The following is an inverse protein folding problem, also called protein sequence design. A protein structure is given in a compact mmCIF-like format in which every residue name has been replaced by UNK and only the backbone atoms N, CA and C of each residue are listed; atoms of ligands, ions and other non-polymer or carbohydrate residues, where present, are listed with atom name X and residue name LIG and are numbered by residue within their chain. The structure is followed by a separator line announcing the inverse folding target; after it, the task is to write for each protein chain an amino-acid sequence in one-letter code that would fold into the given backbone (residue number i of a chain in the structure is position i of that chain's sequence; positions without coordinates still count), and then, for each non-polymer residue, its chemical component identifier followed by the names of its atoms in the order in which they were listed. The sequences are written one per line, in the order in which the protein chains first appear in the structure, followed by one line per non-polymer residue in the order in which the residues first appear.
data_IF_685208772570
#
_entry.id   IF_685208772570
#
_cell.length_a   1.000
_cell.length_b   1.000
_cell.length_c   1.000
_cell.angle_alpha   90.00
_cell.angle_beta   90.00
_cell.angle_gamma   90.00
#
_symmetry.space_group_name_H-M   'P 1'
#
loop_
_entity.id
_entity.type
_entity.pdbx_description
1 polymer ?
#
# COMPACT_ATOMS: atom_id res chain seq x y z
N UNK A 1 -19.96 -2.93 25.83
CA UNK A 1 -21.13 -3.77 24.96
C UNK A 1 -20.46 -4.21 23.48
N UNK A 2 -19.65 -3.56 22.78
CA UNK A 2 -19.02 -3.96 21.63
C UNK A 2 -18.29 -4.74 21.58
N UNK A 3 -17.32 -4.69 22.52
CA UNK A 3 -16.44 -5.92 22.57
C UNK A 3 -16.72 -7.02 22.74
N UNK A 4 -17.77 -7.40 23.23
CA UNK A 4 -18.67 -8.71 23.59
C UNK A 4 -19.23 -9.03 22.32
N UNK A 5 -19.70 -7.96 21.29
CA UNK A 5 -20.54 -8.22 19.99
C UNK A 5 -19.21 -8.67 18.75
N UNK A 6 -17.73 -7.85 18.97
CA UNK A 6 -17.23 -7.95 18.32
C UNK A 6 -16.44 -9.75 18.13
N UNK A 7 -16.83 -10.29 19.26
CA UNK A 7 -16.63 -12.11 19.07
C UNK A 7 -17.39 -12.92 18.11
N UNK A 8 -18.34 -12.48 17.88
CA UNK A 8 -19.31 -12.91 17.02
C UNK A 8 -19.12 -12.27 15.57
N UNK A 9 -18.37 -13.20 14.78
CA UNK A 9 -18.56 -12.18 13.17
C UNK A 9 -19.61 -11.63 12.15
N UNK A 10 -20.91 -12.43 12.32
CA UNK A 10 -21.51 -12.18 11.29
C UNK A 10 -22.87 -10.75 12.38
N UNK A 11 -22.61 -10.87 13.58
CA UNK A 11 -23.20 -9.91 14.33
C UNK A 11 -22.72 -8.78 14.35
N UNK A 12 -21.34 -8.69 14.46
CA UNK A 12 -20.31 -7.42 14.36
C UNK A 12 -19.85 -6.85 13.01
N UNK A 13 -20.37 -7.97 11.77
CA UNK A 13 -20.71 -7.47 10.74
C UNK A 13 -21.36 -7.00 10.34
N UNK A 14 -22.86 -7.02 10.33
CA UNK A 14 -23.79 -6.39 10.49
C UNK A 14 -23.75 -4.77 11.05
N UNK A 15 -23.51 -4.76 12.17
CA UNK A 15 -22.61 -3.49 12.88
C UNK A 15 -22.05 -2.57 11.94
N UNK A 16 -20.97 -3.06 11.22
CA UNK A 16 -19.74 -2.80 10.99
C UNK A 16 -20.27 -2.31 9.46
N UNK A 17 -20.67 -2.92 8.69
CA UNK A 17 -21.91 -2.89 7.60
C UNK A 17 -22.06 -1.30 7.41
N UNK A 18 -23.01 -1.25 8.34
CA UNK A 18 -24.07 -0.13 8.88
C UNK A 18 -22.70 1.24 9.59
N UNK A 19 -22.07 1.22 10.47
CA UNK A 19 -21.39 1.92 10.81
C UNK A 19 -19.77 2.47 10.62
N UNK A 20 -19.35 1.28 10.22
CA UNK A 20 -17.92 1.14 9.93
C UNK A 20 -16.76 2.30 9.74
N UNK A 21 -17.52 3.12 9.02
CA UNK A 21 -16.69 4.30 8.02
C UNK A 21 -16.87 5.20 9.24
N UNK A 22 -18.13 5.38 10.19
CA UNK A 22 -18.12 6.36 10.91
C UNK A 22 -17.27 6.12 12.09
N UNK A 23 -17.37 5.01 12.59
CA UNK A 23 -16.71 4.28 13.37
C UNK A 23 -14.96 4.28 13.73
N UNK A 24 -14.43 4.24 12.63
CA UNK A 24 -13.11 4.69 11.85
C UNK A 24 -12.70 6.41 11.64
N UNK A 25 -13.58 7.00 12.06
CA UNK A 25 -13.39 8.62 12.11
C UNK A 25 -12.91 8.52 13.57
N UNK A 26 -13.34 7.83 14.89
CA UNK A 26 -13.15 7.92 16.01
C UNK A 26 -11.47 7.80 16.13
N UNK A 27 -10.52 6.93 15.57
CA UNK A 27 -9.37 6.48 15.26
C UNK A 27 -8.80 7.96 15.06
N UNK A 28 -9.22 8.59 14.62
CA UNK A 28 -8.47 9.87 13.68
C UNK A 28 -9.10 11.21 14.80
N UNK A 29 -10.20 11.21 15.18
CA UNK A 29 -10.95 12.27 16.00
C UNK A 29 -10.71 12.36 17.41
N UNK A 30 -11.03 11.24 17.91
CA UNK A 30 -10.93 10.35 19.39
C UNK A 30 -9.50 10.24 20.14
N UNK A 31 -8.83 11.08 20.55
CA UNK A 31 -7.40 10.48 20.45
C UNK A 31 -6.99 10.07 21.73
N UNK A 32 -8.07 10.06 22.74
CA UNK A 32 -8.26 9.88 24.04
C UNK A 32 -8.35 8.21 23.78
N UNK A 33 -9.32 7.68 23.63
CA UNK A 33 -9.76 6.07 22.75
C UNK A 33 -9.44 5.48 21.57
N UNK A 34 -8.55 6.42 20.94
CA UNK A 34 -7.70 5.63 19.66
C UNK A 34 -7.16 4.09 19.39
N UNK A 35 -6.92 4.14 20.36
CA UNK A 35 -6.31 2.17 20.71
C UNK A 35 -7.39 1.56 20.79
N UNK A 36 -8.57 1.70 21.49
CA UNK A 36 -9.40 1.19 21.61
C UNK A 36 -10.79 1.02 20.80
N UNK A 37 -10.76 1.95 20.10
CA UNK A 37 -11.35 1.84 18.19
C UNK A 37 -10.49 1.70 17.68
N UNK A 38 -9.17 1.49 17.37
CA UNK A 38 -8.55 1.04 15.95
C UNK A 38 -8.51 -0.86 16.74
N UNK A 39 -8.75 -0.87 18.04
CA UNK A 39 -8.77 -2.73 18.27
C UNK A 39 -10.24 -3.17 17.85
N UNK A 40 -11.14 -2.01 17.67
CA UNK A 40 -12.54 -2.50 17.32
C UNK A 40 -12.90 -2.99 16.12
N UNK A 41 -11.67 -1.55 15.25
CA UNK A 41 -12.55 -1.76 14.04
C UNK A 41 -12.10 -2.89 13.16
N UNK A 42 -12.48 -3.14 11.67
CA UNK A 42 -11.93 -3.98 10.89
C UNK A 42 -11.83 -3.36 9.29
N UNK A 43 -10.99 -4.02 8.81
CA UNK A 43 -10.39 -4.14 7.90
C UNK A 43 -10.46 -5.09 6.45
N UNK A 44 -10.30 -4.84 5.09
CA UNK A 44 -10.17 -6.01 4.59
C UNK A 44 -8.56 -6.73 4.57
N UNK A 45 -8.12 -7.72 3.93
CA UNK A 45 -6.61 -7.97 3.59
C UNK A 45 -6.56 -8.64 2.48
N UNK A 46 -5.46 -8.72 2.19
CA UNK A 46 -4.62 -9.64 1.33
C UNK A 46 -5.11 -11.36 1.82
N UNK A 47 -5.13 -11.67 3.06
CA UNK A 47 -5.35 -13.02 3.13
C UNK A 47 -6.68 -13.70 2.75
N UNK A 48 -7.53 -13.10 3.21
CA UNK A 48 -8.81 -12.86 2.72
C UNK A 48 -9.61 -11.94 2.44
N UNK A 49 -9.80 -11.34 1.22
CA UNK A 49 -10.05 -9.82 0.52
C UNK A 49 -11.85 -10.35 0.86
N UNK A 50 -12.25 -11.33 0.58
CA UNK A 50 -13.90 -11.07 0.91
C UNK A 50 -14.58 -11.10 2.80
N UNK A 51 -13.47 -11.06 3.43
CA UNK A 51 -13.15 -11.45 4.89
C UNK A 51 -13.00 -9.98 5.52
N UNK A 52 -14.26 -9.60 6.42
CA UNK A 52 -13.03 -8.35 7.73
C UNK A 52 -12.32 -9.52 8.25
N UNK A 53 -10.94 -8.45 9.15
CA UNK A 53 -9.83 -9.02 10.17
C UNK A 53 -9.94 -7.76 10.86
N UNK A 54 -9.65 -7.67 12.14
CA UNK A 54 -9.21 -7.52 13.31
C UNK A 54 -7.50 -6.89 12.53
N UNK A 55 -6.72 -5.70 13.86
CA UNK A 55 -5.79 -5.37 13.57
C UNK A 55 -5.08 -6.80 14.47
N UNK A 56 -5.86 -7.00 15.75
CA UNK A 56 -5.15 -8.35 16.49
C UNK A 56 -5.34 -9.86 15.83
N UNK A 57 -6.47 -10.50 15.13
CA UNK A 57 -6.24 -10.83 13.95
C UNK A 57 -5.56 -10.75 12.89
N UNK A 58 -4.84 -9.91 12.53
CA UNK A 58 -3.59 -9.79 11.63
C UNK A 58 -2.48 -9.62 12.41
N UNK A 59 -1.88 -9.34 13.60
CA UNK A 59 -0.84 -9.38 14.45
C UNK A 59 -1.02 -11.28 14.60
N UNK A 60 -1.88 -11.42 14.78
CA UNK A 60 -1.77 -13.17 15.22
C UNK A 60 -1.02 -13.80 14.14
N UNK A 61 -1.45 -13.32 13.00
CA UNK A 61 -0.64 -14.22 11.44
C UNK A 61 0.72 -13.60 11.07
N UNK A 62 1.20 -12.47 11.69
CA UNK A 62 2.53 -12.03 11.32
C UNK A 62 3.79 -12.62 11.33
N UNK A 63 4.86 -13.28 10.46
CA UNK A 63 5.71 -13.65 10.23
C UNK A 63 6.37 -13.32 11.51
N UNK A 64 7.59 -13.70 12.32
CA UNK A 64 8.35 -13.89 13.31
C UNK A 64 9.50 -12.30 13.29
N UNK A 65 9.83 -12.51 11.77
CA UNK A 65 10.58 -11.15 11.11
C UNK A 65 10.14 -10.06 11.50
N UNK A 66 8.48 -9.96 10.86
CA UNK A 66 7.77 -9.14 10.33
C UNK A 66 7.67 -8.00 11.83
N UNK A 67 7.91 -6.88 11.73
CA UNK A 67 7.75 -5.82 12.89
C UNK A 67 6.21 -5.04 12.82
N UNK A 68 5.75 -4.98 11.64
CA UNK A 68 4.74 -3.99 11.28
C UNK A 68 3.87 -4.37 10.72
N UNK A 69 2.65 -3.91 10.47
CA UNK A 69 1.12 -3.81 9.63
C UNK A 69 1.47 -2.99 8.58
N UNK A 70 1.39 -4.06 7.38
CA UNK A 70 1.49 -3.05 6.21
C UNK A 70 -0.08 -2.64 5.56
N UNK A 71 -0.08 -1.88 4.88
CA UNK A 71 -1.15 -1.59 3.92
C UNK A 71 -1.47 -0.82 3.31
N UNK A 72 -2.46 -1.35 1.97
CA UNK A 72 -2.65 0.16 0.86
C UNK A 72 -3.58 0.48 1.04
N UNK A 73 -3.52 1.80 0.63
CA UNK A 73 -5.06 2.53 0.33
C UNK A 73 -5.49 2.45 -1.24
N UNK A 74 -6.49 2.47 -1.48
CA UNK A 74 -7.58 2.64 -3.06
C UNK A 74 -9.19 2.96 -2.98
N UNK A 75 -9.66 2.85 -4.22
CA UNK A 75 -10.74 3.52 -4.35
C UNK A 75 -11.98 1.78 -3.95
N UNK A 76 -11.08 0.63 -4.19
CA UNK A 76 -12.13 -0.55 -3.65
C UNK A 76 -11.09 -1.71 -3.85
N UNK A 77 -11.87 -3.33 -2.97
CA UNK A 77 -10.99 -4.26 -2.64
C UNK A 77 -10.32 -4.66 -3.99
N UNK A 78 -11.54 -4.98 -5.06
CA UNK A 78 -10.97 -6.26 -6.46
C UNK A 78 -9.62 -5.24 -7.08
N UNK A 79 -9.43 -4.03 -7.45
CA UNK A 79 -8.70 -3.23 -7.80
C UNK A 79 -7.22 -3.33 -6.86
N UNK A 80 -7.48 -3.27 -5.65
CA UNK A 80 -6.01 -3.45 -4.29
C UNK A 80 -5.54 -4.43 -4.64
N UNK A 81 -6.59 -6.08 -4.46
CA UNK A 81 -5.56 -7.56 -5.00
C UNK A 81 -4.78 -6.77 -5.66
N UNK A 82 -4.91 -6.69 -7.24
CA UNK A 82 -4.22 -6.94 -8.16
C UNK A 82 -2.95 -5.49 -8.87
N UNK A 83 -2.85 -4.90 -7.28
CA UNK A 83 -2.12 -3.58 -7.47
C UNK A 83 -0.73 -4.31 -7.17
N UNK A 84 0.06 -4.02 -8.52
CA UNK A 84 1.44 -4.51 -8.62
C UNK A 84 2.50 -4.30 -7.09
N UNK A 85 2.11 -3.25 -6.26
CA UNK A 85 3.23 -3.25 -5.31
C UNK A 85 2.68 -4.36 -4.12
N UNK A 86 1.60 -5.03 -4.31
CA UNK A 86 1.93 -6.19 -3.61
C UNK A 86 2.57 -7.27 -3.72
N UNK A 87 3.23 -7.48 -5.17
CA UNK A 87 3.78 -8.75 -5.46
C UNK A 87 4.73 -9.13 -4.79
N UNK A 88 5.49 -8.50 -4.16
CA UNK A 88 6.47 -8.13 -3.39
C UNK A 88 6.06 -9.30 -2.20
N UNK A 89 5.31 -8.70 -1.32
CA UNK A 89 4.26 -9.17 -0.20
C UNK A 89 3.87 -10.54 -0.36
N UNK A 90 3.54 -10.70 -1.56
CA UNK A 90 2.23 -11.53 -1.73
C UNK A 90 3.51 -13.34 -1.93
N UNK A 91 4.58 -12.54 -2.85
CA UNK A 91 5.77 -13.56 -2.83
C UNK A 91 6.36 -14.42 -1.61
N UNK A 92 6.30 -13.25 -0.52
CA UNK A 92 6.96 -13.58 0.79
C UNK A 92 5.31 -13.89 1.60
N UNK A 93 4.58 -14.25 1.31
CA UNK A 93 3.36 -14.45 1.99
C UNK A 93 3.48 -13.77 3.18
N UNK A 94 3.54 -12.69 3.05
CA UNK A 94 3.54 -10.94 3.95
C UNK A 94 1.94 -10.67 3.78
N UNK A 95 1.02 -10.52 4.73
CA UNK A 95 -0.58 -10.06 4.81
C UNK A 95 -0.34 -8.41 4.53
N UNK A 96 -1.15 -7.85 3.78
CA UNK A 96 -1.44 -6.26 3.83
C UNK A 96 -2.83 -5.78 4.12
N UNK A 97 -2.88 -5.08 4.62
CA UNK A 97 -4.44 -4.41 4.43
C UNK A 97 -4.38 -3.64 3.30
N UNK A 98 -6.27 -3.64 3.33
CA UNK A 98 -6.75 -3.33 2.12
C UNK A 98 -7.53 -2.09 2.37
N UNK A 99 -6.97 -1.12 2.34
CA UNK A 99 -7.78 -0.10 2.99
C UNK A 99 -8.33 1.12 1.97
N UNK A 100 -10.05 0.86 2.00
CA UNK A 100 -10.88 1.51 0.92
C UNK A 100 -11.98 2.67 1.42
N UNK A 101 -11.75 2.76 2.72
CA UNK A 101 -12.66 4.04 3.42
C UNK A 101 -11.31 5.40 2.75
N UNK A 102 -12.05 6.53 2.46
CA UNK A 102 -11.66 7.63 2.27
C UNK A 102 -10.89 8.45 3.89
N UNK A 103 -11.71 7.95 4.77
CA UNK A 103 -11.25 8.24 6.39
C UNK A 103 -9.38 7.57 6.15
N UNK A 104 -9.55 6.31 5.99
CA UNK A 104 -8.40 5.63 6.06
C UNK A 104 -7.05 6.35 5.62
N UNK A 105 -7.31 7.35 4.98
CA UNK A 105 -5.66 8.26 4.43
C UNK A 105 -5.21 8.81 5.61
N UNK A 106 -6.50 9.50 6.59
CA UNK A 106 -6.38 10.02 7.74
C UNK A 106 -5.99 9.86 8.97
N UNK A 107 -6.21 8.45 9.48
CA UNK A 107 -6.21 7.75 10.45
C UNK A 107 -4.67 7.03 10.49
N UNK A 108 -4.45 7.04 9.16
CA UNK A 108 -3.35 5.89 9.15
C UNK A 108 -2.13 7.07 9.41
N UNK A 109 -1.70 8.19 8.98
CA UNK A 109 -0.97 9.03 9.51
C UNK A 109 -1.00 9.84 10.93
N UNK A 110 -1.94 9.62 11.61
CA UNK A 110 -2.35 9.44 13.33
C UNK A 110 -2.06 8.35 14.21
N UNK A 111 -2.45 7.35 13.36
CA UNK A 111 -2.06 5.88 14.27
C UNK A 111 -0.79 5.32 13.60
N UNK A 112 -0.21 5.77 13.76
CA UNK A 112 2.06 5.29 13.65
C UNK A 112 2.25 3.83 13.94
N UNK A 113 1.38 3.22 15.20
CA UNK A 113 1.79 2.51 15.65
C UNK A 113 0.56 1.40 16.68
N UNK A 114 0.32 0.32 15.95
CA UNK A 114 -0.67 -0.32 17.26
C UNK A 114 -0.40 -1.49 17.97
N UNK A 115 0.25 -1.69 19.25
CA UNK A 115 0.86 -2.83 20.04
C UNK A 115 2.35 -2.08 19.23
N UNK A 116 3.26 -3.57 19.41
CA UNK A 116 4.83 -3.23 19.19
C UNK A 116 4.98 -2.93 17.65
N UNK A 117 3.86 -2.90 16.87
CA UNK A 117 3.71 -3.25 14.99
C UNK A 117 3.94 -1.44 14.81
N UNK A 118 4.73 -1.43 13.85
CA UNK A 118 4.42 -0.18 12.96
C UNK A 118 3.51 -0.27 11.95
N UNK A 119 2.88 0.75 11.63
CA UNK A 119 1.75 0.95 10.28
C UNK A 119 2.27 1.77 9.43
N UNK A 120 2.86 1.01 8.30
CA UNK A 120 3.36 1.01 7.20
C UNK A 120 2.62 1.03 6.05
N UNK A 121 2.61 2.05 5.42
CA UNK A 121 2.19 1.85 3.32
C UNK A 121 2.93 0.89 2.77
N UNK A 122 3.10 0.18 2.18
CA UNK A 122 4.15 -0.83 1.32
C UNK A 122 5.12 0.28 0.49
N UNK A 123 4.40 1.34 0.59
CA UNK A 123 4.87 1.99 -0.99
C UNK A 123 6.78 2.82 0.14
N UNK A 124 6.76 2.76 1.16
CA UNK A 124 7.87 3.28 2.17
C UNK A 124 8.98 2.49 1.56
N UNK A 125 10.22 3.30 1.23
CA UNK A 125 11.34 2.81 0.70
C UNK A 125 12.16 2.12 2.04
N UNK A 126 12.18 2.10 2.90
CA UNK A 126 12.60 1.66 4.08
C UNK A 126 11.95 0.16 4.30
N UNK A 127 11.10 -0.87 3.32
CA UNK A 127 10.59 -1.74 3.49
C UNK A 127 11.62 -2.86 2.62
N UNK A 128 12.40 -3.32 3.10
CA UNK A 128 13.14 -4.81 2.69
C UNK A 128 12.45 -5.83 2.86
N UNK A 129 12.28 -6.45 1.71
CA UNK A 129 11.51 -7.63 1.96
C UNK A 129 12.39 -8.95 1.83
N UNK A 130 13.91 -9.02 1.46
CA UNK A 130 14.80 -9.00 1.30
C UNK A 130 14.75 -11.01 0.15
N UNK A 131 13.72 -10.15 -1.17
CA UNK A 131 13.71 -11.18 -2.09
C UNK A 131 15.09 -11.38 -2.75
N UNK A 132 15.29 -12.57 -2.43
CA UNK A 132 16.30 -13.56 -3.58
C UNK A 132 15.80 -13.49 -4.90
N UNK A 133 16.64 -13.28 -5.76
CA UNK A 133 15.93 -13.42 -7.41
C UNK A 133 17.21 -14.06 -8.09
N UNK A 134 17.13 -14.95 -8.83
CA UNK A 134 17.92 -16.02 -9.58
C UNK A 134 17.52 -15.48 -11.24
N UNK A 135 16.58 -15.05 -11.60
CA UNK A 135 15.90 -14.76 -12.72
C UNK A 135 17.40 -13.73 -13.55
N UNK A 136 17.33 -13.70 -14.22
CA UNK A 136 18.25 -12.99 -15.32
C UNK A 136 17.76 -11.39 -15.22
N UNK A 137 18.92 -10.51 -14.93
CA UNK A 137 19.05 -9.30 -14.51
C UNK A 137 19.08 -8.04 -15.89
N UNK A 138 18.80 -6.92 -16.14
CA UNK A 138 19.02 -6.24 -17.00
C UNK A 138 20.44 -5.57 -16.98
N UNK A 139 21.37 -5.66 -17.69
CA UNK A 139 22.62 -4.88 -17.54
C UNK A 139 22.52 -3.48 -16.64
N UNK A 140 23.55 -3.22 -16.08
CA UNK A 140 23.40 -2.38 -15.18
C UNK A 140 23.71 -0.61 -16.18
N UNK A 141 24.74 -0.71 -17.17
CA UNK A 141 24.91 0.37 -17.96
C UNK A 141 23.85 0.65 -18.95
N UNK A 142 22.97 -0.24 -19.47
CA UNK A 142 21.86 -0.58 -20.06
C UNK A 142 20.36 -0.10 -19.64
N UNK A 143 20.16 -0.18 -18.32
CA UNK A 143 19.23 -0.13 -17.51
C UNK A 143 19.30 1.33 -16.85
N UNK A 144 20.55 1.99 -16.95
CA UNK A 144 20.83 3.76 -16.67
C UNK A 144 20.01 4.32 -18.13
N UNK A 145 20.83 4.35 -19.41
CA UNK A 145 20.31 4.71 -20.05
C UNK A 145 18.68 4.79 -20.72
N UNK A 146 17.89 3.64 -19.98
CA UNK A 146 16.55 3.19 -20.10
C UNK A 146 16.02 4.23 -19.38
N UNK A 147 16.30 4.45 -18.11
CA UNK A 147 15.79 5.00 -17.05
C UNK A 147 15.73 6.39 -17.31
N UNK A 148 16.91 6.85 -18.12
CA UNK A 148 17.30 8.37 -17.94
C UNK A 148 16.69 8.75 -19.44
N UNK A 149 16.41 7.45 -20.30
CA UNK A 149 15.64 8.57 -21.60
C UNK A 149 14.03 8.28 -21.09
N UNK A 150 13.58 7.28 -20.37
CA UNK A 150 12.17 7.52 -19.76
C UNK A 150 11.98 8.92 -19.05
N UNK A 151 12.81 9.00 -18.11
CA UNK A 151 12.80 10.12 -17.25
C UNK A 151 12.35 11.56 -18.24
N UNK A 152 13.07 11.33 -19.36
CA UNK A 152 12.89 12.72 -20.56
C UNK A 152 11.35 12.32 -21.38
N UNK A 153 11.46 11.20 -21.61
CA UNK A 153 9.96 11.04 -22.41
C UNK A 153 8.87 11.29 -21.55
N UNK A 154 9.29 11.06 -20.55
CA UNK A 154 7.67 11.27 -19.48
C UNK A 154 7.68 12.53 -18.18
N UNK A 155 8.50 13.63 -18.52
CA UNK A 155 9.21 14.43 -18.04
C UNK A 155 7.63 15.24 -17.38
N UNK A 156 6.95 15.18 -18.03
CA UNK A 156 5.77 16.19 -17.59
C UNK A 156 4.41 15.32 -17.17
N UNK A 157 4.65 13.88 -16.74
CA UNK A 157 3.90 13.08 -16.46
C UNK A 157 4.56 12.02 -14.95
N UNK A 158 5.66 12.50 -15.07
CA UNK A 158 6.93 11.35 -13.77
C UNK A 158 7.50 12.60 -13.76
N UNK A 159 7.54 12.73 -12.39
CA UNK A 159 9.23 13.44 -11.94
C UNK A 159 10.42 12.60 -11.57
N UNK A 160 10.20 11.24 -11.64
CA UNK A 160 11.20 10.57 -11.76
C UNK A 160 10.69 8.71 -12.05
N UNK A 161 11.99 7.90 -13.09
CA UNK A 161 11.99 7.08 -13.51
C UNK A 161 12.96 6.18 -12.56
N UNK A 162 12.92 5.24 -11.73
CA UNK A 162 13.69 4.14 -11.04
C UNK A 162 13.45 2.80 -11.26
N UNK A 163 14.09 2.20 -10.67
CA UNK A 163 13.55 0.47 -10.44
C UNK A 163 14.10 0.42 -9.17
N UNK A 164 13.10 -1.26 -9.21
CA UNK A 164 12.79 -1.75 -7.94
C UNK A 164 12.46 -3.47 -7.85
N UNK A 165 13.15 -4.35 -6.59
CA UNK A 165 13.00 -5.37 -6.54
C UNK A 165 11.27 -6.01 -6.09
N UNK A 166 10.96 -5.11 -5.63
CA UNK A 166 9.36 -5.17 -5.14
C UNK A 166 8.70 -5.57 -6.30
N UNK A 167 8.68 -5.41 -7.64
CA UNK A 167 8.16 -5.92 -8.84
C UNK A 167 8.24 -7.50 -9.05
N UNK A 168 7.54 -8.77 -8.92
CA UNK A 168 8.05 -9.84 -9.71
C UNK A 168 7.01 -10.63 -10.67
N UNK A 169 6.08 -9.69 -10.88
CA UNK A 169 5.60 -10.59 -12.43
C UNK A 169 5.25 -9.02 -13.14
N UNK A 170 4.54 -7.98 -12.85
CA UNK A 170 5.20 -6.91 -13.15
C UNK A 170 6.08 -5.98 -14.14
N UNK A 171 6.07 -5.57 -15.33
CA UNK A 171 7.29 -4.71 -16.22
C UNK A 171 7.29 -3.47 -15.11
N UNK A 172 6.45 -2.63 -14.47
CA UNK A 172 6.04 -1.69 -14.09
C UNK A 172 5.32 -1.62 -12.81
N UNK A 173 5.39 -0.08 -12.29
CA UNK A 173 4.50 0.35 -11.27
C UNK A 173 4.67 1.77 -10.73
N UNK A 174 3.48 2.77 -10.99
CA UNK A 174 3.67 3.77 -10.02
C UNK A 174 3.27 4.18 -8.99
N UNK A 175 4.06 5.27 -8.21
CA UNK A 175 3.66 4.93 -7.16
C UNK A 175 4.02 6.82 -6.56
N UNK A 176 4.42 7.28 -5.72
CA UNK A 176 4.93 8.63 -5.00
C UNK A 176 6.12 8.34 -4.63
N UNK A 177 6.75 9.59 -4.49
CA UNK A 177 8.18 10.13 -3.29
C UNK A 177 7.32 9.83 -2.21
N UNK A 178 8.63 9.38 -0.99
CA UNK A 178 8.45 9.22 0.25
C UNK A 178 7.94 10.30 1.07
N UNK A 179 7.12 10.23 1.85
CA UNK A 179 6.34 11.23 2.37
C UNK A 179 5.57 12.21 1.86
N UNK A 180 5.26 12.37 0.38
CA UNK A 180 4.46 13.03 -0.10
C UNK A 180 2.75 12.05 -0.11
N UNK A 181 1.87 13.13 -0.75
CA UNK A 181 0.06 12.77 -0.16
C UNK A 181 0.55 11.28 -1.63
N UNK A 182 -0.58 10.55 -1.21
CA UNK A 182 -0.76 9.10 -2.05
C UNK A 182 -1.83 9.50 -2.95
N UNK A 183 -1.46 8.71 -4.06
CA UNK A 183 -1.87 8.75 -5.72
C UNK A 183 -3.84 8.63 -5.51
N UNK A 184 -4.41 8.29 -4.38
CA UNK A 184 -5.60 7.60 -4.04
C UNK A 184 -5.79 9.06 -3.00
N UNK A 185 -5.19 9.72 -1.94
CA UNK A 185 -5.91 11.34 -1.59
C UNK A 185 -5.55 12.14 -2.15
N UNK A 186 -4.97 11.69 -3.29
CA UNK A 186 -4.68 13.50 -4.42
C UNK A 186 -6.17 13.14 -5.14
N UNK A 187 -6.20 12.23 -5.67
CA UNK A 187 -7.60 11.76 -6.24
C UNK A 187 -8.80 11.80 -5.54
N UNK A 188 -9.05 11.62 -3.89
CA UNK A 188 -10.06 12.28 -3.45
C UNK A 188 -10.31 13.53 -2.96
N UNK A 189 -9.32 14.39 -2.70
CA UNK A 189 -8.94 15.85 -2.74
C UNK A 189 -9.58 16.68 -3.98
N UNK A 190 -9.02 16.02 -5.21
CA UNK A 190 -9.37 16.89 -6.43
C UNK A 190 -10.96 16.65 -6.48
N UNK A 191 -11.53 15.30 -6.55
CA UNK A 191 -12.88 15.36 -6.38
C UNK A 191 -13.74 15.63 -5.87
N UNK A 192 -13.75 16.62 -4.86
CA UNK A 192 -14.05 17.10 -3.41
C UNK A 192 -14.08 18.78 -4.30
N UNK A 193 -13.52 19.21 -5.26
CA UNK A 193 -13.00 20.66 -6.00
C UNK A 193 -11.99 20.98 -4.71
N UNK A 194 -12.00 20.74 -4.01
CA UNK A 194 -10.26 21.22 -3.77
C UNK A 194 -9.06 21.32 -4.29
N UNK A 195 -8.98 22.15 -4.84
CA UNK A 195 -7.35 22.26 -6.01
C UNK A 195 -6.35 22.80 -4.95
N UNK A 196 -5.85 21.10 -5.36
CA UNK A 196 -4.55 21.09 -4.74
C UNK A 196 -3.45 21.26 -5.57
N UNK A 197 -3.05 22.58 -4.91
CA UNK A 197 -1.55 23.10 -5.73
C UNK A 197 -0.24 22.57 -6.41
N UNK A 198 -0.58 20.83 -5.08
CA UNK A 198 0.47 20.42 -5.33
C UNK A 198 -0.07 18.84 -5.46
N UNK A 199 0.16 18.48 -6.72
CA UNK A 199 0.54 16.96 -7.61
C UNK A 199 1.31 16.61 -6.81
N UNK A 200 1.43 15.37 -6.04
CA UNK A 200 2.39 14.34 -6.19
C UNK A 200 3.36 14.42 -6.95
N UNK A 201 4.65 13.90 -6.76
CA UNK A 201 5.39 13.84 -7.44
C UNK A 201 5.31 12.24 -8.07
N UNK A 202 4.69 11.55 -9.13
CA UNK A 202 5.03 10.39 -9.37
C UNK A 202 6.26 10.06 -10.00
N UNK A 203 6.35 8.70 -9.04
CA UNK A 203 7.76 7.54 -9.85
C UNK A 203 7.35 6.22 -10.44
N UNK A 204 7.73 6.17 -11.45
CA UNK A 204 7.71 5.30 -12.58
C UNK A 204 9.02 3.96 -12.01
N UNK A 205 8.47 3.09 -11.76
CA UNK A 205 9.21 2.16 -10.96
C UNK A 205 9.33 1.12 -11.78
N UNK A 206 11.14 0.38 -12.78
CA UNK A 206 10.67 -0.22 -13.36
C UNK A 206 11.17 -1.56 -12.89
N UNK A 207 11.28 -3.17 -13.39
CA UNK A 207 11.38 -4.50 -12.79
C UNK A 207 12.75 -4.62 -13.41
N UNK A 208 13.82 -4.90 -13.22
CA UNK A 208 14.91 -4.78 -13.49
C UNK A 208 14.75 -6.49 -14.65
N UNK A 209 14.38 -7.25 -13.54
CA UNK A 209 14.15 -8.98 -14.12
C UNK A 209 13.23 -9.31 -15.14
N UNK A 210 12.22 -8.05 -15.73
CA UNK A 210 10.95 -8.60 -16.27
C UNK A 210 11.71 -8.14 -17.86
N UNK A 211 11.08 -9.56 -18.66
CA UNK A 211 11.77 -9.77 -19.76
C UNK A 211 11.48 -8.91 -20.74
N UNK A 212 10.47 -8.00 -20.35
CA UNK A 212 10.21 -6.49 -21.42
C UNK A 212 11.28 -5.14 -21.35
N UNK A 213 11.66 -5.14 -20.12
CA UNK A 213 12.99 -4.17 -19.21
C UNK A 213 13.89 -4.55 -19.96
N UNK A 214 14.49 -5.84 -19.76
CA UNK A 214 15.68 -6.71 -20.28
C UNK A 214 15.75 -6.24 -21.67
N UNK A 215 14.59 -6.55 -22.64
CA UNK A 215 15.08 -6.20 -23.90
C UNK A 215 14.80 -4.86 -24.61
N UNK A 216 14.25 -4.02 -23.65
CA UNK A 216 14.21 -2.58 -24.16
C UNK A 216 15.51 -2.02 -23.41
N UNK A 217 15.74 -2.24 -22.61
CA UNK A 217 17.67 -1.72 -22.17
C UNK A 217 18.81 -2.51 -23.00
N UNK A 218 18.62 -3.67 -23.94
CA UNK A 218 19.55 -4.30 -24.95
C UNK A 218 19.22 -3.15 -26.00
N UNK A 219 18.18 -3.20 -26.48
CA UNK A 219 18.22 -1.75 -28.03
C UNK A 219 18.59 -0.87 -27.83
N UNK A 220 19.00 -0.47 -26.85
CA UNK A 220 19.65 1.12 -26.38
C UNK A 220 21.17 0.66 -25.73
N UNK A 221 21.40 -0.25 -25.77
CA UNK A 221 22.95 -0.52 -25.51
C UNK A 221 23.71 -0.96 -26.73
#
# INVERSE_FOLDING_TARGET
ELKNRSKDYDDYKKFWDAFGIAFKEGIYEDFANRTEIAELSRFYSTKDPERLTSLDEYISRVQPEQKAIYYITGDDVKTLVNNPQLEAFKAKGIEVLLLVDPIDEFWTQTLLNYKDFAIKHISQADIDLGLKREEPKAEEGALKKLTDLMSEMFKDEVGKVTTTDKLTKSPASLTVEDGQMSIHLERLMRNHQQQTAFASSRVLQLNPYHPLIIKLSEALG
#
